data_IF_220066190837
#
_entry.id   IF_220066190837
#
_cell.length_a   1.000
_cell.length_b   1.000
_cell.length_c   1.000
_cell.angle_alpha   90.00
_cell.angle_beta   90.00
_cell.angle_gamma   90.00
#
_symmetry.space_group_name_H-M   'P 1'
#
loop_
_entity.id
_entity.type
_entity.pdbx_description
1 polymer ?
#
# COMPACT_ATOMS: atom_id res chain seq x y z
N UNK A 1 6.05 3.43 -9.11
CA UNK A 1 6.36 1.97 -8.13
C UNK A 1 7.11 2.16 -6.68
N UNK A 2 7.35 2.85 -6.74
CA UNK A 2 7.96 3.21 -5.01
C UNK A 2 7.14 3.19 -3.76
N UNK A 3 5.56 3.93 -4.14
CA UNK A 3 4.93 4.54 -3.34
C UNK A 3 4.08 3.01 -3.17
N UNK A 4 3.43 2.32 -3.81
CA UNK A 4 2.92 1.01 -4.77
C UNK A 4 3.94 0.16 -3.30
N UNK A 5 5.04 -0.06 -3.62
CA UNK A 5 5.72 -1.34 -2.84
C UNK A 5 6.20 -0.70 -0.99
N UNK A 6 6.23 0.69 -0.88
CA UNK A 6 6.26 0.94 0.17
C UNK A 6 5.41 0.87 0.86
N UNK A 7 4.21 1.05 0.32
CA UNK A 7 2.76 0.98 0.99
C UNK A 7 2.39 -0.74 0.98
N UNK A 8 2.68 -1.39 0.40
CA UNK A 8 2.68 -2.99 0.89
C UNK A 8 3.52 -3.37 1.87
N UNK A 9 4.66 -2.68 1.82
CA UNK A 9 5.56 -3.04 3.21
C UNK A 9 5.38 -2.74 4.32
N UNK A 10 4.82 -1.28 4.54
CA UNK A 10 4.69 -0.63 5.38
C UNK A 10 3.29 -1.10 6.30
N UNK A 11 2.83 -2.44 5.39
CA UNK A 11 1.25 -3.03 5.75
C UNK A 11 1.86 -3.94 6.61
N UNK A 12 2.52 -5.03 5.57
CA UNK A 12 3.39 -5.86 6.63
C UNK A 12 4.49 -6.25 7.15
N UNK A 13 5.07 -4.67 7.74
CA UNK A 13 5.66 -4.66 8.67
C UNK A 13 4.47 -4.31 10.29
N UNK A 14 3.61 -3.72 9.68
CA UNK A 14 2.68 -2.89 10.73
C UNK A 14 2.08 -4.48 11.55
N UNK A 15 1.25 -5.25 10.48
CA UNK A 15 0.93 -6.61 11.03
C UNK A 15 1.95 -7.45 11.97
N UNK A 16 3.32 -7.42 11.18
CA UNK A 16 4.32 -8.33 11.86
C UNK A 16 4.39 -7.65 13.47
N UNK A 17 4.49 -6.39 14.02
CA UNK A 17 4.67 -5.26 14.68
C UNK A 17 3.51 -6.08 15.53
N UNK A 18 2.34 -5.84 15.09
CA UNK A 18 1.40 -6.38 15.80
C UNK A 18 1.46 -7.55 16.02
N UNK A 19 2.01 -8.53 15.60
CA UNK A 19 1.91 -10.20 16.31
C UNK A 19 2.74 -10.43 16.90
N UNK A 20 3.91 -9.35 16.79
CA UNK A 20 5.14 -9.57 18.36
C UNK A 20 4.44 -9.05 19.08
N UNK A 21 3.90 -7.83 19.32
CA UNK A 21 3.31 -7.52 20.29
C UNK A 21 1.97 -8.80 21.23
N UNK A 22 1.49 -8.97 20.52
CA UNK A 22 0.20 -10.06 20.84
C UNK A 22 1.02 -11.59 21.42
N UNK A 23 2.27 -11.83 21.00
CA UNK A 23 2.78 -13.03 21.86
C UNK A 23 3.81 -13.00 22.09
N UNK A 24 3.86 -13.30 23.35
CA UNK A 24 4.77 -13.19 24.39
C UNK A 24 6.28 -14.07 24.35
N UNK A 25 6.46 -14.43 22.60
CA UNK A 25 7.55 -15.73 23.00
C UNK A 25 7.91 -15.67 21.76
N UNK A 26 8.06 -14.25 20.98
CA UNK A 26 8.66 -14.48 19.62
C UNK A 26 9.77 -13.95 19.56
N UNK A 27 10.95 -15.06 19.13
CA UNK A 27 12.11 -15.07 18.89
C UNK A 27 12.70 -13.91 17.20
N UNK A 28 13.52 -12.80 17.50
CA UNK A 28 13.93 -11.88 16.55
C UNK A 28 14.13 -13.10 14.91
N UNK A 29 14.54 -14.34 14.55
CA UNK A 29 14.69 -15.08 13.71
C UNK A 29 13.44 -15.15 12.97
N UNK A 30 12.23 -16.07 14.25
CA UNK A 30 10.96 -16.01 13.59
C UNK A 30 10.13 -14.91 13.00
N UNK A 31 10.45 -13.69 13.33
CA UNK A 31 10.16 -12.94 12.84
C UNK A 31 10.41 -12.26 11.33
N UNK A 32 11.28 -12.55 11.67
CA UNK A 32 12.15 -12.43 10.30
C UNK A 32 11.89 -13.39 9.28
N UNK A 33 11.99 -14.86 9.53
CA UNK A 33 11.53 -15.95 8.97
C UNK A 33 9.33 -15.52 8.36
N UNK A 34 8.92 -15.40 8.90
CA UNK A 34 7.41 -15.31 8.55
C UNK A 34 7.27 -13.79 8.35
N UNK A 35 7.85 -12.64 7.80
CA UNK A 35 8.29 -11.65 6.71
C UNK A 35 8.63 -12.05 5.44
N UNK A 36 9.50 -13.36 5.73
CA UNK A 36 10.34 -13.84 4.54
C UNK A 36 8.75 -14.55 3.91
N UNK A 37 8.07 -15.40 4.71
CA UNK A 37 7.12 -16.38 3.97
C UNK A 37 5.98 -15.74 3.53
N UNK A 38 5.15 -14.73 4.48
CA UNK A 38 4.41 -14.00 4.50
C UNK A 38 4.47 -13.18 2.76
N UNK A 39 5.52 -12.36 2.67
CA UNK A 39 6.43 -12.08 1.31
C UNK A 39 6.56 -12.90 -0.09
N UNK A 40 7.14 -13.62 0.22
CA UNK A 40 7.60 -15.11 -1.08
C UNK A 40 6.03 -15.53 -1.00
N UNK A 41 5.22 -16.47 -0.26
CA UNK A 41 3.89 -16.73 -0.53
C UNK A 41 3.01 -15.98 -1.08
N UNK A 42 2.90 -14.32 -0.93
CA UNK A 42 2.24 -13.41 -1.58
C UNK A 42 2.46 -14.07 -3.13
N UNK A 43 3.91 -13.23 -3.09
CA UNK A 43 4.67 -13.28 -4.49
C UNK A 43 3.93 -14.80 -5.53
N UNK A 44 4.25 -15.55 -5.10
CA UNK A 44 4.07 -16.90 -5.77
C UNK A 44 2.45 -16.80 -5.87
N UNK A 45 1.89 -16.81 -4.97
CA UNK A 45 0.14 -17.03 -4.99
C UNK A 45 -0.12 -16.34 -6.33
N UNK A 46 0.07 -15.10 -5.96
CA UNK A 46 -0.20 -13.87 -6.82
C UNK A 46 0.50 -13.87 -8.38
N UNK A 47 1.59 -14.41 -8.40
CA UNK A 47 1.99 -14.64 -9.79
C UNK A 47 1.14 -15.87 -10.70
N UNK A 48 1.05 -16.88 -9.83
CA UNK A 48 0.65 -18.03 -10.26
C UNK A 48 -1.06 -17.74 -10.46
N UNK A 49 -1.86 -17.20 -9.79
CA UNK A 49 -3.10 -16.76 -10.41
C UNK A 49 -3.49 -15.68 -11.19
N UNK A 50 -1.83 -14.96 -11.05
CA UNK A 50 -2.20 -13.65 -12.60
C UNK A 50 -1.83 -14.55 -13.52
N UNK A 51 -0.69 -15.28 -13.63
CA UNK A 51 -0.27 -16.22 -15.22
C UNK A 51 -1.86 -17.47 -15.44
N UNK A 52 -2.68 -17.95 -14.35
CA UNK A 52 -3.38 -18.29 -14.59
C UNK A 52 -4.54 -18.11 -15.45
N UNK A 53 -5.08 -16.67 -15.10
CA UNK A 53 -6.13 -15.56 -15.15
C UNK A 53 -5.58 -14.99 -16.80
N UNK A 54 -4.48 -14.90 -16.95
CA UNK A 54 -3.53 -14.70 -18.00
C UNK A 54 -4.24 -15.38 -19.87
N UNK A 55 -3.72 -16.52 -19.09
CA UNK A 55 -4.57 -17.92 -19.88
C UNK A 55 -6.11 -18.33 -20.09
N UNK A 56 -6.99 -17.99 -19.12
CA UNK A 56 -8.30 -18.04 -19.10
C UNK A 56 -8.78 -16.85 -20.30
N UNK A 57 -8.49 -15.69 -20.40
CA UNK A 57 -8.69 -14.31 -20.75
C UNK A 57 -8.97 -14.29 -22.19
N UNK A 58 -7.57 -15.10 -23.06
CA UNK A 58 -7.41 -15.94 -24.34
C UNK A 58 -8.80 -16.52 -25.04
N UNK A 59 -9.58 -16.74 -23.83
CA UNK A 59 -10.45 -18.00 -24.72
C UNK A 59 -11.37 -16.66 -25.44
N UNK A 60 -11.49 -15.78 -25.19
CA UNK A 60 -12.31 -14.41 -26.06
C UNK A 60 -13.65 -14.51 -25.39
N UNK A 61 -14.30 -15.36 -24.89
CA UNK A 61 -15.65 -15.30 -24.41
C UNK A 61 -15.52 -14.51 -23.39
N UNK A 62 -15.05 -13.03 -22.88
CA UNK A 62 -15.49 -12.66 -21.81
C UNK A 62 -15.31 -11.01 -21.67
N UNK A 63 -15.19 -10.54 -23.14
CA UNK A 63 -14.92 -9.07 -23.49
C UNK A 63 -15.95 -8.37 -22.72
N UNK A 64 -17.20 -8.49 -21.92
CA UNK A 64 -18.80 -8.06 -21.62
C UNK A 64 -18.00 -7.94 -19.91
N UNK A 65 -17.23 -8.24 -19.05
CA UNK A 65 -17.59 -8.57 -18.29
C UNK A 65 -15.72 -8.66 -17.32
N UNK A 66 -15.09 -9.22 -18.09
CA UNK A 66 -13.43 -9.03 -18.06
C UNK A 66 -13.10 -8.04 -16.42
N UNK A 67 -13.58 -6.92 -16.72
CA UNK A 67 -13.28 -6.31 -15.46
C UNK A 67 -13.59 -6.41 -14.19
N UNK A 68 -14.96 -6.48 -13.77
CA UNK A 68 -16.05 -7.29 -12.95
C UNK A 68 -15.30 -8.34 -12.61
N UNK A 69 -14.79 -9.53 -13.23
CA UNK A 69 -14.25 -10.78 -13.33
C UNK A 69 -12.61 -10.83 -12.67
N UNK A 70 -12.16 -9.62 -13.20
CA UNK A 70 -10.72 -9.61 -12.92
C UNK A 70 -10.91 -9.35 -11.46
N UNK A 71 -11.25 -8.04 -10.90
CA UNK A 71 -11.83 -7.79 -9.77
C UNK A 71 -12.38 -8.93 -8.61
N UNK A 72 -13.11 -9.54 -9.21
CA UNK A 72 -13.49 -11.11 -8.29
C UNK A 72 -12.20 -12.02 -7.81
N UNK A 73 -11.58 -11.99 -9.35
CA UNK A 73 -10.13 -12.90 -8.90
C UNK A 73 -8.98 -12.16 -7.95
N UNK A 74 -8.94 -10.64 -8.22
CA UNK A 74 -8.31 -10.24 -7.28
C UNK A 74 -8.40 -10.50 -5.69
N UNK A 75 -9.46 -10.63 -5.42
CA UNK A 75 -10.25 -10.89 -3.93
C UNK A 75 -10.10 -12.05 -3.73
N UNK A 76 -10.16 -12.93 -4.84
CA UNK A 76 -9.90 -14.58 -4.21
C UNK A 76 -8.90 -14.86 -4.39
N UNK A 77 -7.52 -14.18 -4.92
CA UNK A 77 -5.76 -13.97 -4.98
C UNK A 77 -5.74 -13.70 -3.24
N UNK A 78 -6.38 -12.52 -2.96
CA UNK A 78 -5.97 -11.94 -1.67
C UNK A 78 -6.60 -13.14 -1.09
N UNK A 79 -7.76 -13.52 -0.25
CA UNK A 79 -7.95 -14.48 -0.07
C UNK A 79 -7.51 -15.81 0.37
N UNK A 80 -7.04 -16.48 -0.83
CA UNK A 80 -6.55 -17.52 -0.99
C UNK A 80 -4.54 -17.52 -0.99
N UNK A 81 -4.15 -15.93 -0.97
CA UNK A 81 -2.88 -15.43 0.02
C UNK A 81 -2.98 -15.99 1.15
N UNK A 82 -3.85 -14.96 1.71
CA UNK A 82 -3.76 -14.97 3.72
C UNK A 82 -4.13 -16.23 4.05
N UNK A 83 -4.80 -17.20 3.32
CA UNK A 83 -5.40 -18.70 3.97
C UNK A 83 -3.57 -19.50 3.78
N UNK A 84 -2.91 -19.16 2.82
CA UNK A 84 -1.59 -20.13 2.63
C UNK A 84 -0.73 -19.33 3.42
N UNK A 85 -0.56 -18.28 3.20
CA UNK A 85 0.69 -17.67 3.90
C UNK A 85 0.86 -16.68 5.12
N UNK A 86 -0.65 -16.40 5.23
CA UNK A 86 -1.11 -15.84 6.70
C UNK A 86 -1.33 -14.33 6.50
N UNK A 87 -1.43 -13.72 7.58
CA UNK A 87 -2.12 -11.83 7.70
C UNK A 87 -0.67 -11.54 6.82
N UNK A 88 -1.17 -10.56 6.08
CA UNK A 88 -0.38 -10.01 5.45
C UNK A 88 0.16 -10.35 3.98
N UNK A 89 -0.05 -11.36 3.09
CA UNK A 89 0.08 -12.11 2.56
C UNK A 89 -0.90 -11.48 1.17
N UNK A 90 -2.29 -11.52 1.55
CA UNK A 90 -2.83 -11.03 0.71
C UNK A 90 -2.87 -9.42 0.05
N UNK A 91 -1.89 -8.25 0.38
CA UNK A 91 -1.61 -7.18 -0.37
C UNK A 91 -0.40 -7.23 -1.25
N UNK A 92 0.46 -8.46 -0.58
CA UNK A 92 1.37 -8.73 -1.73
C UNK A 92 1.28 -9.21 -2.58
N UNK A 93 0.12 -10.85 -2.51
CA UNK A 93 -0.45 -11.51 -3.53
C UNK A 93 -1.60 -10.15 -4.55
N UNK A 94 -2.30 -9.00 -4.46
CA UNK A 94 -2.71 -8.41 -4.90
C UNK A 94 -1.60 -7.11 -5.51
N UNK A 95 -0.46 -6.85 -5.07
CA UNK A 95 0.60 -6.48 -5.64
C UNK A 95 1.30 -6.98 -7.09
N UNK A 96 1.55 -8.46 -6.96
CA UNK A 96 2.16 -9.12 -7.20
C UNK A 96 1.02 -9.61 -8.77
N UNK A 97 -0.18 -9.82 -8.93
CA UNK A 97 -1.10 -9.92 -10.04
C UNK A 97 -1.05 -8.79 -10.46
N UNK A 98 -1.40 -7.93 -9.87
CA UNK A 98 -1.50 -6.64 -10.45
C UNK A 98 -0.37 -6.13 -11.55
N UNK A 99 0.72 -6.76 -11.06
CA UNK A 99 1.53 -6.20 -11.79
C UNK A 99 2.24 -7.23 -12.87
N UNK A 100 1.60 -8.23 -12.82
CA UNK A 100 1.64 -9.10 -14.12
C UNK A 100 0.62 -9.34 -14.84
N UNK A 101 -0.65 -8.40 -14.66
CA UNK A 101 -1.90 -8.22 -15.62
C UNK A 101 -1.55 -7.10 -16.44
N UNK A 102 -0.86 -5.63 -15.10
CA UNK A 102 -0.42 -4.35 -15.82
C UNK A 102 0.82 -4.48 -16.94
N UNK A 103 1.64 -5.17 -16.97
CA UNK A 103 2.84 -6.05 -18.26
C UNK A 103 2.22 -7.59 -18.71
N UNK A 104 0.84 -7.76 -18.97
CA UNK A 104 0.21 -8.80 -19.93
C UNK A 104 0.98 -8.95 -21.02
N UNK A 105 1.41 -8.27 -21.74
CA UNK A 105 1.80 -7.99 -23.34
C UNK A 105 3.45 -8.89 -23.24
N UNK A 106 4.10 -8.11 -22.00
CA UNK A 106 5.42 -8.39 -21.79
C UNK A 106 5.69 -10.04 -21.13
N UNK A 107 4.65 -10.56 -20.23
CA UNK A 107 4.73 -11.79 -19.63
C UNK A 107 4.15 -12.61 -20.41
N UNK A 108 3.38 -12.05 -21.43
CA UNK A 108 2.94 -13.11 -23.01
C UNK A 108 4.31 -13.80 -23.78
N UNK A 109 4.92 -12.64 -23.86
CA UNK A 109 6.22 -12.53 -24.88
C UNK A 109 7.43 -13.82 -24.19
N UNK A 110 7.64 -14.02 -22.69
CA UNK A 110 7.98 -14.63 -22.24
C UNK A 110 8.06 -15.69 -21.10
N UNK A 111 6.31 -16.21 -21.73
CA UNK A 111 6.07 -17.58 -21.45
C UNK A 111 6.13 -18.03 -22.61
N UNK A 112 6.36 -17.17 -24.18
CA UNK A 112 6.10 -18.05 -25.77
C UNK A 112 5.02 -17.87 -25.75
N UNK A 113 4.01 -17.18 -25.32
CA UNK A 113 2.20 -17.50 -25.50
C UNK A 113 1.87 -16.76 -27.24
N UNK A 114 1.46 -17.71 -28.17
CA UNK A 114 1.25 -18.04 -29.18
C UNK A 114 0.22 -16.78 -29.77
N UNK A 115 -0.75 -16.41 -28.81
CA UNK A 115 -1.45 -15.57 -29.18
C UNK A 115 -1.61 -14.23 -28.18
N UNK A 116 -1.64 -12.83 -28.41
CA UNK A 116 -1.60 -11.89 -27.44
C UNK A 116 -2.69 -11.85 -26.47
N UNK A 117 -2.62 -11.55 -25.10
CA UNK A 117 -3.55 -11.77 -24.35
C UNK A 117 -5.09 -10.50 -25.04
N UNK A 118 -5.75 -10.86 -25.13
CA UNK A 118 -7.16 -9.34 -25.01
C UNK A 118 -7.64 -8.62 -24.33
N UNK A 119 -6.62 -8.83 -23.19
CA UNK A 119 -7.05 -7.98 -21.93
C UNK A 119 -6.79 -6.50 -22.08
N UNK A 120 -7.78 -6.04 -21.74
CA UNK A 120 -8.25 -4.06 -21.85
C UNK A 120 -7.73 -3.73 -20.95
N UNK A 121 -6.36 -3.46 -20.69
CA UNK A 121 -5.42 -3.20 -19.71
C UNK A 121 -5.86 -1.54 -19.78
N UNK A 122 -6.46 -1.03 -20.88
CA UNK A 122 -6.20 0.52 -20.52
C UNK A 122 -7.90 0.94 -20.18
N UNK A 123 -8.44 -0.33 -20.17
CA UNK A 123 -9.79 -0.18 -19.11
C UNK A 123 -10.24 -0.17 -18.12
N UNK A 124 -9.54 -1.55 -17.94
CA UNK A 124 -9.12 -2.18 -16.36
C UNK A 124 -8.66 -0.90 -15.49
N UNK A 125 -7.50 -0.25 -15.87
CA UNK A 125 -6.79 0.89 -15.30
C UNK A 125 -7.94 1.67 -14.82
N UNK A 126 -8.26 2.47 -16.05
CA UNK A 126 -9.59 3.10 -15.64
C UNK A 126 -10.42 2.65 -14.65
N UNK A 127 -11.06 2.00 -14.75
CA UNK A 127 -12.00 1.38 -13.74
C UNK A 127 -11.48 1.12 -12.54
N UNK A 128 -10.53 0.72 -12.30
CA UNK A 128 -9.96 0.64 -10.83
C UNK A 128 -9.49 1.97 -10.66
N UNK A 129 -9.21 2.84 -10.78
CA UNK A 129 -8.77 3.68 -10.59
C UNK A 129 -10.55 5.14 -10.46
N UNK A 130 -11.41 4.80 -10.59
CA UNK A 130 -12.50 5.24 -10.48
C UNK A 130 -13.41 4.62 -9.38
N UNK A 131 -12.88 3.21 -9.16
CA UNK A 131 -13.11 2.76 -7.87
C UNK A 131 -12.41 3.02 -6.54
N UNK A 132 -11.11 3.12 -6.73
CA UNK A 132 -10.19 4.02 -6.27
C UNK A 132 -10.48 4.71 -5.82
N UNK A 133 -10.96 5.90 -6.42
CA UNK A 133 -11.47 7.24 -5.98
C UNK A 133 -12.16 7.69 -5.28
N UNK A 134 -13.18 6.19 -5.68
CA UNK A 134 -14.88 6.49 -4.24
C UNK A 134 -14.32 5.28 -2.98
N UNK A 135 -13.40 4.76 -3.00
CA UNK A 135 -12.89 3.99 -1.98
C UNK A 135 -12.05 4.81 -0.97
N UNK A 136 -11.46 6.14 -1.76
CA UNK A 136 -10.54 6.92 -1.19
C UNK A 136 -11.28 7.91 -0.17
N UNK A 137 -12.09 8.34 -1.02
CA UNK A 137 -12.76 9.18 -0.70
C UNK A 137 -13.98 8.93 0.74
N UNK A 138 -14.74 7.96 0.55
CA UNK A 138 -15.54 7.13 1.36
C UNK A 138 -14.26 7.11 2.81
N UNK A 139 -13.28 6.15 2.65
CA UNK A 139 -12.40 5.86 3.60
C UNK A 139 -11.96 7.11 4.64
N UNK A 140 -11.62 8.50 3.89
CA UNK A 140 -11.17 9.55 4.24
C UNK A 140 -12.53 10.58 5.38
N UNK A 141 -13.43 10.25 4.41
CA UNK A 141 -15.02 10.37 5.26
C UNK A 141 -14.74 9.85 6.69
N UNK A 142 -14.74 8.43 6.62
CA UNK A 142 -15.15 7.88 7.67
C UNK A 142 -14.18 8.01 8.45
N UNK A 143 -12.94 8.29 8.29
CA UNK A 143 -11.46 8.61 9.27
C UNK A 143 -12.00 9.70 9.70
N UNK A 144 -12.16 10.79 9.43
CA UNK A 144 -12.58 12.12 9.94
C UNK A 144 -13.93 12.01 11.25
N UNK A 145 -15.01 10.96 10.57
CA UNK A 145 -15.53 10.56 11.27
C UNK A 145 -15.59 10.02 12.66
N UNK A 146 -14.55 8.90 12.94
CA UNK A 146 -14.35 8.48 13.70
C UNK A 146 -13.11 9.32 14.62
N UNK A 147 -12.55 9.70 14.12
CA UNK A 147 -11.29 10.24 14.72
C UNK A 147 -12.01 11.28 15.80
N UNK A 148 -11.22 11.43 16.82
CA UNK A 148 -11.11 12.70 17.82
C UNK A 148 -10.11 13.77 18.40
N UNK A 149 -10.26 14.66 17.81
CA UNK A 149 -8.97 14.93 18.30
C UNK A 149 -9.13 16.60 19.39
N UNK A 150 -7.69 15.75 20.01
CA UNK A 150 -7.74 16.66 21.41
C UNK A 150 -6.22 17.38 21.08
N UNK A 151 -6.12 18.32 22.27
CA UNK A 151 -4.90 18.98 21.63
C UNK A 151 -3.56 18.34 22.48
N UNK A 152 -3.62 17.52 23.08
CA UNK A 152 -2.78 16.64 23.08
C UNK A 152 -2.05 15.86 22.13
N UNK A 153 -3.12 15.23 21.27
CA UNK A 153 -2.76 14.88 20.08
C UNK A 153 -2.62 15.40 19.16
N UNK A 154 -2.82 16.44 18.71
CA UNK A 154 -2.08 17.59 17.85
C UNK A 154 -0.38 17.88 18.28
N UNK A 155 -0.10 18.01 19.21
CA UNK A 155 1.16 18.11 19.79
C UNK A 155 1.83 16.72 19.42
N UNK A 156 1.17 15.79 20.28
CA UNK A 156 2.17 15.06 19.39
C UNK A 156 1.92 14.35 18.09
N UNK A 157 1.44 14.57 17.16
CA UNK A 157 1.32 14.32 16.08
C UNK A 157 2.15 15.12 15.29
N UNK A 158 2.05 16.25 15.42
CA UNK A 158 3.07 17.92 15.09
C UNK A 158 4.52 17.51 15.08
N UNK A 159 4.76 16.89 16.41
CA UNK A 159 6.41 16.06 16.43
C UNK A 159 6.44 14.66 15.92
N UNK A 160 5.38 13.84 15.42
CA UNK A 160 5.72 12.70 14.65
C UNK A 160 5.93 13.27 13.53
N UNK A 161 5.08 14.23 12.71
CA UNK A 161 5.49 15.05 11.25
C UNK A 161 6.80 15.25 11.23
N UNK A 162 7.47 16.03 12.04
CA UNK A 162 8.56 16.51 12.27
C UNK A 162 9.52 14.90 12.16
N UNK A 163 9.67 14.52 13.19
CA UNK A 163 10.57 12.87 12.82
C UNK A 163 10.13 12.20 11.83
N UNK A 164 9.33 12.46 10.89
CA UNK A 164 9.64 11.63 9.51
C UNK A 164 9.53 12.02 8.54
N UNK A 165 9.56 13.75 8.43
CA UNK A 165 10.48 14.40 7.41
C UNK A 165 12.04 14.80 7.74
N UNK A 166 12.05 14.78 8.52
CA UNK A 166 14.03 14.40 9.02
C UNK A 166 14.38 13.69 8.25
N UNK A 167 13.85 12.28 8.36
CA UNK A 167 14.96 11.56 7.69
C UNK A 167 14.77 11.55 6.13
N UNK A 168 13.31 11.91 5.60
CA UNK A 168 13.02 11.57 4.63
C UNK A 168 13.79 13.01 3.63
N UNK A 169 14.25 13.93 4.42
CA UNK A 169 14.78 15.02 3.56
C UNK A 169 16.16 14.96 3.72
N UNK A 170 16.81 14.27 4.27
CA UNK A 170 18.34 13.31 4.46
C UNK A 170 18.47 12.54 3.36
N UNK A 171 17.37 11.61 3.22
CA UNK A 171 18.12 10.36 2.43
C UNK A 171 17.76 11.51 1.23
N UNK A 172 16.27 12.27 1.11
CA UNK A 172 15.89 12.70 -0.41
C UNK A 172 17.38 13.50 -1.08
N UNK A 173 18.50 14.46 -0.25
CA UNK A 173 19.15 14.86 -0.45
C UNK A 173 20.21 13.63 -0.75
N UNK A 174 20.79 12.61 0.14
CA UNK A 174 21.50 11.93 -0.11
C UNK A 174 21.63 11.32 -1.54
N UNK A 175 20.53 10.85 -1.79
CA UNK A 175 19.86 9.97 -3.02
C UNK A 175 20.11 10.69 -4.07
N UNK A 176 19.73 12.35 -4.40
CA UNK A 176 19.65 13.07 -5.31
C UNK A 176 21.49 13.43 -5.78
N UNK A 177 22.38 13.53 -4.48
CA UNK A 177 24.07 13.42 -4.79
C UNK A 177 24.33 12.26 -5.23
N UNK A 178 23.54 10.95 -5.30
CA UNK A 178 23.95 9.63 -5.33
C UNK A 178 23.54 9.43 -6.93
N UNK A 179 22.59 9.86 -7.72
CA UNK A 179 22.07 9.44 -8.92
C UNK A 179 22.11 10.41 -9.73
N UNK A 180 22.82 11.86 -9.53
CA UNK A 180 23.51 12.68 -10.11
C UNK A 180 22.07 13.67 -10.86
N UNK A 181 21.01 13.28 -9.87
CA UNK A 181 19.23 14.01 -10.36
C UNK A 181 19.72 15.72 -10.10
N UNK A 182 19.02 16.62 -11.11
CA UNK A 182 18.75 18.20 -10.32
C UNK A 182 18.39 18.59 -9.10
N UNK A 183 18.70 19.40 -8.58
CA UNK A 183 18.21 20.21 -7.54
C UNK A 183 16.86 20.04 -7.28
N UNK A 184 15.70 19.93 -8.50
CA UNK A 184 15.01 20.34 -8.40
C UNK A 184 14.30 18.94 -8.25
N UNK A 185 15.07 17.67 -8.66
CA UNK A 185 14.35 16.27 -8.69
C UNK A 185 14.60 16.30 -7.40
N UNK A 186 15.50 16.37 -6.97
CA UNK A 186 15.73 16.01 -5.22
C UNK A 186 14.64 16.68 -4.50
N UNK A 187 14.23 17.54 -4.43
CA UNK A 187 13.23 18.23 -3.63
C UNK A 187 11.79 18.17 -4.09
N UNK A 188 11.92 17.90 -5.37
CA UNK A 188 10.30 16.98 -5.65
C UNK A 188 10.23 15.96 -4.69
N UNK A 189 11.16 14.86 -4.71
CA UNK A 189 11.20 13.43 -4.39
C UNK A 189 10.75 13.65 -2.60
N UNK A 190 12.01 14.88 -2.13
CA UNK A 190 12.02 15.10 -0.81
C UNK A 190 10.81 15.01 -0.52
N UNK A 191 9.91 16.23 -0.53
CA UNK A 191 8.52 17.36 -0.35
C UNK A 191 7.63 16.37 -0.70
N UNK A 192 7.19 15.75 -1.75
CA UNK A 192 6.04 14.86 -2.20
C UNK A 192 5.74 13.54 -0.88
N UNK A 193 5.17 13.89 -0.16
CA UNK A 193 4.50 12.72 0.68
C UNK A 193 3.30 11.86 0.47
N UNK A 194 3.03 11.29 -0.57
CA UNK A 194 1.51 10.96 -0.68
C UNK A 194 1.31 9.58 -0.02
N UNK A 195 1.69 9.39 1.49
CA UNK A 195 2.01 8.19 2.03
C UNK A 195 -0.05 8.05 3.08
N UNK A 196 -1.02 8.80 2.69
CA UNK A 196 -1.71 9.00 3.55
C UNK A 196 -2.69 7.78 3.91
N UNK A 197 -3.21 6.95 2.29
CA UNK A 197 -3.98 5.90 3.05
C UNK A 197 -3.30 4.90 3.27
N UNK A 198 -2.76 4.16 2.93
CA UNK A 198 -1.77 2.86 3.64
C UNK A 198 -1.86 3.03 5.44
N UNK A 199 -0.86 4.65 5.73
CA UNK A 199 -0.63 4.65 7.16
C UNK A 199 -2.17 5.05 7.58
N UNK A 200 -3.65 5.14 7.21
CA UNK A 200 -4.48 5.43 8.03
C UNK A 200 -5.27 3.64 8.04
N UNK A 201 -4.70 3.02 7.24
CA UNK A 201 -5.53 1.80 7.35
C UNK A 201 -4.53 1.07 8.11
N UNK A 202 -3.08 0.61 8.30
CA UNK A 202 -2.69 0.20 9.17
C UNK A 202 -3.14 0.45 10.64
N UNK A 203 -2.84 2.39 10.83
CA UNK A 203 -3.56 2.60 12.52
C UNK A 203 -4.70 1.92 12.91
N UNK A 204 -5.41 1.60 11.56
CA UNK A 204 -6.99 0.79 12.31
C UNK A 204 -6.71 -0.68 13.00
N UNK A 205 -5.95 -1.57 12.03
CA UNK A 205 -5.10 -2.61 12.62
C UNK A 205 -4.93 -3.04 14.02
N UNK A 206 -4.01 -2.33 14.82
CA UNK A 206 -4.26 -2.35 16.40
C UNK A 206 -5.55 -2.86 16.89
N UNK A 207 -6.73 -2.39 16.27
CA UNK A 207 -7.88 -2.00 16.92
C UNK A 207 -8.81 -3.85 16.17
N UNK A 208 -8.06 -4.11 15.28
CA UNK A 208 -8.97 -5.41 14.86
C UNK A 208 -8.27 -6.44 15.05
N UNK A 209 -7.25 -6.42 15.50
CA UNK A 209 -6.58 -7.11 16.18
C UNK A 209 -6.26 -7.54 17.61
N UNK A 210 -6.73 -6.83 18.12
CA UNK A 210 -6.70 -6.40 19.67
C UNK A 210 -8.17 -5.62 20.24
N UNK A 211 -9.60 -6.39 19.68
CA UNK A 211 -10.56 -5.37 19.98
C UNK A 211 -11.14 -5.51 21.34
N UNK A 212 -10.69 -6.39 22.01
CA UNK A 212 -10.54 -6.49 23.84
C UNK A 212 -9.15 -5.14 24.48
N UNK A 213 -8.75 -5.14 24.14
CA UNK A 213 -7.73 -3.81 24.44
C UNK A 213 -6.54 -5.02 25.45
N UNK A 214 -6.55 -5.94 25.45
CA UNK A 214 -5.59 -6.57 26.56
C UNK A 214 -4.17 -6.68 26.29
N UNK A 215 -3.53 -6.02 25.12
CA UNK A 215 -2.31 -5.88 24.81
C UNK A 215 -1.85 -4.54 24.36
N UNK A 216 -3.10 -3.89 23.91
CA UNK A 216 -3.21 -2.54 23.56
C UNK A 216 -3.83 -1.78 24.40
N UNK A 217 -3.47 -1.15 25.34
CA UNK A 217 -4.32 -0.18 25.80
C UNK A 217 -4.33 0.79 24.83
N UNK A 218 -5.59 1.57 24.39
CA UNK A 218 -6.33 2.70 24.06
C UNK A 218 -6.04 2.63 22.69
N UNK A 219 -6.72 1.52 21.80
CA UNK A 219 -6.10 1.42 20.11
C UNK A 219 -6.48 2.54 19.58
N UNK A 220 -7.53 3.54 20.12
CA UNK A 220 -7.63 4.87 19.23
C UNK A 220 -7.08 5.51 19.36
N UNK A 221 -5.89 6.10 19.78
CA UNK A 221 -4.86 6.58 19.92
C UNK A 221 -4.22 6.57 18.73
N UNK A 222 -3.92 5.38 18.09
CA UNK A 222 -3.89 5.58 16.75
C UNK A 222 -3.75 5.83 15.54
N UNK A 223 -5.08 5.59 15.18
CA UNK A 223 -6.50 6.54 14.34
C UNK A 223 -6.18 7.58 14.54
N UNK A 224 -6.17 8.31 16.12
CA UNK A 224 -6.23 9.45 15.78
C UNK A 224 -4.77 10.47 15.47
N UNK A 225 -3.70 10.21 15.95
CA UNK A 225 -1.99 10.44 15.19
C UNK A 225 -2.02 10.10 13.79
N UNK A 226 -2.54 8.93 13.59
CA UNK A 226 -2.37 8.83 11.99
C UNK A 226 -2.96 9.47 11.53
N UNK A 227 -4.41 10.45 11.60
CA UNK A 227 -5.42 11.38 11.31
C UNK A 227 -4.67 12.74 11.39
N UNK A 228 -3.86 13.46 12.09
CA UNK A 228 -3.38 14.27 12.48
C UNK A 228 -2.21 14.29 11.45
N UNK A 229 -1.06 13.36 11.65
CA UNK A 229 -0.34 13.01 10.48
C UNK A 229 -0.51 13.30 9.24
N UNK A 230 -1.64 12.38 8.55
CA UNK A 230 -1.87 12.36 7.19
C UNK A 230 -2.53 14.12 7.11
N UNK A 231 -3.22 14.44 7.63
CA UNK A 231 -3.80 15.95 7.49
C UNK A 231 -2.45 17.15 7.60
N UNK A 232 -1.31 16.87 8.08
CA UNK A 232 -0.53 17.91 8.39
C UNK A 232 0.64 17.72 7.06
N UNK A 233 0.90 16.44 6.75
CA UNK A 233 1.49 15.65 5.74
C UNK A 233 1.00 16.23 4.31
N UNK A 234 -0.21 16.05 4.23
CA UNK A 234 -0.95 16.61 2.92
C UNK A 234 -0.95 17.86 2.75
N UNK A 235 -1.33 18.46 3.74
CA UNK A 235 -1.27 20.09 4.04
C UNK A 235 0.04 20.74 3.82
N UNK A 236 1.35 19.97 4.32
CA UNK A 236 2.77 20.64 3.77
C UNK A 236 3.40 20.01 2.73
N UNK A 237 2.73 19.01 1.88
CA UNK A 237 3.46 18.53 0.64
C UNK A 237 2.32 19.44 -0.66
N UNK A 238 1.26 19.34 -0.13
CA UNK A 238 0.27 20.81 -1.15
C UNK A 238 0.63 22.12 -1.09
N UNK A 239 1.12 22.59 -0.23
CA UNK A 239 2.04 24.23 0.34
C UNK A 239 3.35 24.09 -0.60
N UNK A 240 4.12 22.66 -0.08
CA UNK A 240 5.51 22.65 -0.76
C UNK A 240 5.68 22.71 -2.01
N UNK A 241 4.63 21.97 -2.65
CA UNK A 241 4.50 21.95 -4.02
C UNK A 241 4.15 23.24 -4.59
N UNK A 242 2.91 23.86 -4.50
CA UNK A 242 2.39 25.29 -4.94
C UNK A 242 3.80 26.37 -4.74
N UNK A 243 4.70 25.96 -3.87
CA UNK A 243 5.49 26.99 -3.71
C UNK A 243 6.85 27.06 -4.71
N UNK A 244 7.03 25.20 -4.66
CA UNK A 244 8.03 25.19 -6.08
C UNK A 244 7.62 25.30 -6.98
N UNK A 245 6.35 25.20 -7.76
CA UNK A 245 6.21 25.60 -8.95
C UNK A 245 5.65 26.96 -8.97
N UNK A 246 5.62 28.01 -7.71
CA UNK A 246 5.39 29.65 -8.29
C UNK A 246 6.78 29.83 -8.18
N UNK A 247 7.74 29.74 -7.88
CA UNK A 247 8.90 30.08 -7.93
C UNK A 247 9.60 30.18 -9.83
N UNK A 248 8.37 30.09 -10.88
CA UNK A 248 8.75 30.47 -12.01
C UNK A 248 8.50 31.97 -12.62
#
# INVERSE_FOLDING_TARGET
MESVINGVLCLVATITFIQMHLTPTFSITESLSKIATVFSTGLCVGAGIGLGWLVITRGGKLETFERVTTLAILFSCYACAEIVGGDGAGPVAALSFGLILGNASTMASIFRMSKRPTVDVAGLTKFNEELTFILRSFFFVLLGLITTVSSITLIFGTICVVLILIPRFITGKKLCKKLSFSEREGAIIAGVAPNGLTAAVAAQLPYVFDPAGKYLPQPQVFVNLACVVILETIVFSAIYTAILFRKR
#
